data_IF_678575364366
#
_entry.id   IF_678575364366
#
_cell.length_a   1.000
_cell.length_b   1.000
_cell.length_c   1.000
_cell.angle_alpha   90.00
_cell.angle_beta   90.00
_cell.angle_gamma   90.00
#
_symmetry.space_group_name_H-M   'P 1'
#
loop_
_entity.id
_entity.type
_entity.pdbx_description
1 polymer ?
#
# COMPACT_ATOMS: atom_id res chain seq x y z
N UNK A 1 45.86 -3.23 2.67
CA UNK A 1 46.42 -4.34 2.39
C UNK A 1 45.92 -5.83 2.83
N UNK A 2 45.81 -6.67 2.14
CA UNK A 2 44.25 -7.82 1.99
C UNK A 2 43.04 -7.48 1.52
N UNK A 3 42.54 -7.77 0.34
CA UNK A 3 42.87 -8.71 -0.35
C UNK A 3 42.07 -10.10 0.26
N UNK A 4 40.68 -10.50 -0.78
CA UNK A 4 40.04 -11.97 -0.86
C UNK A 4 38.61 -11.76 0.35
N UNK A 5 37.54 -12.37 -0.76
CA UNK A 5 37.73 -13.44 -1.50
C UNK A 5 36.40 -13.83 -2.16
N UNK A 6 36.30 -13.13 -3.67
CA UNK A 6 35.29 -13.89 -4.39
C UNK A 6 34.89 -15.28 -4.37
N UNK A 7 33.52 -15.82 -4.20
CA UNK A 7 33.25 -17.07 -4.80
C UNK A 7 32.08 -17.37 -5.38
N UNK A 8 31.88 -17.00 -6.78
CA UNK A 8 32.21 -18.31 -7.40
C UNK A 8 31.84 -19.54 -7.00
N UNK A 9 30.77 -20.28 -7.74
CA UNK A 9 30.05 -21.62 -7.47
C UNK A 9 28.81 -21.70 -6.93
N UNK A 10 27.57 -21.70 -7.57
CA UNK A 10 27.38 -23.59 -9.08
C UNK A 10 26.17 -22.78 -9.51
N UNK A 11 25.99 -23.35 -11.40
CA UNK A 11 25.25 -23.69 -11.78
C UNK A 11 24.68 -24.99 -11.88
N UNK A 12 23.33 -25.12 -11.35
CA UNK A 12 22.77 -26.53 -11.43
C UNK A 12 21.62 -26.31 -12.28
N UNK A 13 21.81 -27.26 -13.37
CA UNK A 13 20.68 -27.20 -14.92
C UNK A 13 20.00 -28.76 -13.90
N UNK A 14 18.62 -28.51 -13.92
CA UNK A 14 18.03 -30.18 -13.81
C UNK A 14 16.53 -29.57 -14.58
N UNK A 15 17.45 -30.49 -15.81
CA UNK A 15 16.08 -31.16 -16.78
C UNK A 15 15.08 -31.95 -16.00
N UNK A 16 13.84 -32.08 -15.63
CA UNK A 16 12.91 -33.46 -15.82
C UNK A 16 12.07 -33.33 -16.93
N UNK A 17 12.03 -33.74 -18.15
CA UNK A 17 10.85 -34.39 -18.92
C UNK A 17 10.51 -35.39 -18.10
N UNK A 18 8.75 -35.51 -17.93
CA UNK A 18 7.92 -36.52 -17.41
C UNK A 18 6.81 -36.51 -18.54
N UNK A 19 6.76 -37.37 -19.26
CA UNK A 19 6.11 -37.85 -20.30
C UNK A 19 4.47 -38.52 -19.78
N UNK A 20 3.46 -38.39 -19.72
CA UNK A 20 2.48 -39.23 -19.17
C UNK A 20 1.31 -39.15 -19.88
N UNK A 21 1.26 -40.56 -21.16
CA UNK A 21 -0.12 -40.89 -21.19
C UNK A 21 -1.26 -40.89 -20.76
N UNK A 22 -2.05 -40.26 -21.55
CA UNK A 22 -3.24 -40.94 -22.23
C UNK A 22 -4.65 -41.89 -21.02
N UNK A 23 -5.76 -41.26 -21.31
CA UNK A 23 -6.92 -41.39 -20.77
C UNK A 23 -8.50 -40.65 -21.30
N UNK A 24 -8.71 -41.25 -22.53
CA UNK A 24 -10.03 -40.78 -23.23
C UNK A 24 -11.30 -41.41 -22.34
N UNK A 25 -11.83 -40.45 -21.56
CA UNK A 25 -13.43 -40.65 -21.31
C UNK A 25 -14.60 -40.71 -22.22
N UNK A 26 -15.13 -41.04 -22.15
CA UNK A 26 -16.71 -41.23 -22.85
C UNK A 26 -17.51 -40.00 -22.50
N UNK A 27 -17.82 -39.16 -23.51
CA UNK A 27 -18.58 -38.00 -23.96
C UNK A 27 -20.03 -38.13 -23.11
N UNK A 28 -19.88 -37.43 -22.08
CA UNK A 28 -21.44 -37.25 -21.27
C UNK A 28 -22.45 -36.65 -22.06
N UNK A 29 -23.70 -36.54 -22.80
CA UNK A 29 -24.55 -35.65 -22.91
C UNK A 29 -24.97 -34.30 -22.49
N UNK A 30 -24.67 -32.99 -23.31
CA UNK A 30 -24.82 -32.11 -22.93
C UNK A 30 -26.62 -31.96 -22.47
N UNK A 31 -26.06 -30.65 -21.11
CA UNK A 31 -27.32 -29.91 -20.99
C UNK A 31 -28.18 -28.98 -21.48
N UNK A 32 -29.41 -29.07 -22.07
CA UNK A 32 -29.79 -27.73 -22.83
C UNK A 32 -29.19 -26.59 -22.61
N UNK A 33 -29.20 -25.88 -23.32
CA UNK A 33 -28.83 -23.93 -23.33
C UNK A 33 -30.11 -23.51 -22.80
N UNK A 34 -30.03 -22.53 -21.15
CA UNK A 34 -30.75 -21.48 -20.95
C UNK A 34 -30.83 -20.38 -22.51
N UNK A 35 -32.00 -20.38 -22.84
CA UNK A 35 -32.24 -19.05 -23.65
C UNK A 35 -31.95 -17.98 -23.36
N UNK A 36 -30.89 -16.96 -24.25
CA UNK A 36 -30.22 -15.88 -24.32
C UNK A 36 -31.22 -14.85 -24.28
N UNK A 37 -31.25 -13.91 -23.19
CA UNK A 37 -31.42 -12.64 -22.48
C UNK A 37 -30.63 -11.63 -23.14
N UNK A 38 -31.59 -11.05 -23.79
CA UNK A 38 -30.39 -9.70 -24.19
C UNK A 38 -30.09 -8.81 -23.54
N UNK A 39 -29.09 -9.17 -23.42
CA UNK A 39 -28.15 -7.90 -22.00
C UNK A 39 -28.46 -6.83 -23.13
N UNK A 40 -28.72 -5.28 -22.52
CA UNK A 40 -28.67 -4.26 -22.55
C UNK A 40 -27.71 -3.42 -22.71
N UNK A 41 -26.97 -2.58 -23.96
CA UNK A 41 -25.86 -1.89 -23.76
C UNK A 41 -25.63 -1.19 -22.85
N UNK A 42 -24.56 -1.53 -22.27
CA UNK A 42 -23.63 -0.91 -21.18
C UNK A 42 -23.55 0.44 -21.61
N UNK A 43 -23.95 1.23 -20.78
CA UNK A 43 -23.66 2.54 -20.98
C UNK A 43 -22.06 2.92 -20.68
N UNK A 44 -21.55 3.46 -21.62
CA UNK A 44 -19.78 4.28 -21.80
C UNK A 44 -20.63 5.33 -20.60
N UNK A 45 -19.36 4.94 -19.59
CA UNK A 45 -18.74 5.67 -18.29
C UNK A 45 -18.02 6.58 -19.09
N UNK A 46 -18.49 8.42 -19.47
CA UNK A 46 -17.80 9.09 -19.23
C UNK A 46 -16.13 9.62 -18.93
N UNK A 47 -15.74 9.23 -18.38
CA UNK A 47 -14.68 9.67 -17.93
C UNK A 47 -14.22 10.99 -17.69
N UNK A 48 -13.79 11.23 -16.30
CA UNK A 48 -13.25 12.71 -16.53
C UNK A 48 -12.24 13.11 -17.51
N UNK A 49 -13.03 14.07 -18.20
CA UNK A 49 -11.79 14.96 -19.12
C UNK A 49 -10.59 15.98 -18.15
N UNK A 50 -10.01 15.52 -17.64
CA UNK A 50 -9.20 16.47 -17.32
C UNK A 50 -8.49 17.18 -17.85
N UNK A 51 -8.22 18.71 -17.82
CA UNK A 51 -7.30 19.54 -19.01
C UNK A 51 -6.01 19.87 -18.84
N UNK A 52 -5.32 18.74 -19.57
CA UNK A 52 -4.04 18.10 -19.87
C UNK A 52 -3.18 19.55 -20.68
N UNK A 53 -2.13 19.73 -19.40
CA UNK A 53 -1.28 21.10 -19.73
C UNK A 53 0.26 20.33 -20.55
N UNK A 54 -0.31 20.34 -22.12
CA UNK A 54 1.59 19.50 -22.32
C UNK A 54 2.72 20.51 -22.49
N UNK A 55 3.58 19.80 -22.21
CA UNK A 55 5.09 19.86 -22.30
C UNK A 55 5.07 20.08 -23.95
N UNK A 56 4.97 21.03 -24.76
CA UNK A 56 5.51 21.31 -26.31
C UNK A 56 5.60 20.53 -27.34
N UNK A 57 5.19 19.12 -27.15
CA UNK A 57 5.47 17.96 -28.43
C UNK A 57 4.75 16.67 -28.15
N UNK A 58 4.65 16.42 -26.50
CA UNK A 58 4.06 15.41 -26.34
C UNK A 58 2.85 15.59 -26.02
N UNK A 59 1.59 14.76 -26.28
CA UNK A 59 -0.01 14.98 -25.87
C UNK A 59 -0.34 13.66 -25.54
N UNK A 60 -0.51 13.60 -24.03
CA UNK A 60 -1.48 12.58 -23.41
C UNK A 60 -2.46 12.62 -23.91
N UNK A 61 -3.04 11.27 -24.36
CA UNK A 61 -4.68 11.29 -25.11
C UNK A 61 -5.71 10.14 -23.97
N UNK A 62 -5.13 9.26 -23.30
CA UNK A 62 -5.90 8.59 -22.29
C UNK A 62 -4.68 8.53 -21.01
N UNK A 63 -5.35 8.11 -19.91
CA UNK A 63 -4.37 7.60 -18.71
C UNK A 63 -5.53 6.27 -18.61
N UNK A 64 -5.24 5.09 -18.31
CA UNK A 64 -6.41 4.05 -18.07
C UNK A 64 -5.51 2.97 -16.48
N UNK A 65 -6.61 2.99 -15.84
CA UNK A 65 -6.09 2.18 -14.72
C UNK A 65 -6.52 0.26 -14.67
N UNK A 66 -5.68 -0.88 -14.72
CA UNK A 66 -6.22 -1.61 -15.61
C UNK A 66 -5.55 -2.85 -14.75
N UNK A 67 -6.26 -4.40 -14.63
CA UNK A 67 -5.88 -5.57 -14.50
C UNK A 67 -4.78 -5.81 -14.81
N UNK A 68 -4.42 -5.76 -15.89
CA UNK A 68 -2.76 -6.44 -16.87
C UNK A 68 -2.84 -5.45 -17.70
N UNK A 69 -1.26 -4.96 -18.49
CA UNK A 69 -0.77 -4.96 -19.51
C UNK A 69 -0.67 -5.86 -20.37
N UNK A 70 -1.40 -5.69 -21.68
CA UNK A 70 -0.40 -6.24 -23.06
C UNK A 70 0.97 -6.23 -23.59
N UNK A 71 1.43 -6.72 -24.33
CA UNK A 71 2.95 -6.59 -24.59
C UNK A 71 2.89 -5.35 -25.70
N UNK A 72 2.58 -4.25 -25.59
CA UNK A 72 2.23 -3.35 -26.07
C UNK A 72 1.97 -2.14 -24.71
N UNK A 73 1.47 -2.83 -23.69
CA UNK A 73 1.71 -1.92 -22.72
C UNK A 73 0.15 -0.89 -22.72
N UNK A 74 -1.01 -1.41 -23.44
CA UNK A 74 -2.19 -1.15 -23.79
C UNK A 74 -3.11 -2.16 -23.14
N UNK A 75 -3.68 -1.58 -22.04
CA UNK A 75 -4.92 -2.16 -20.95
C UNK A 75 -5.12 -2.83 -21.09
N UNK A 76 -5.49 -4.09 -20.75
CA UNK A 76 -6.20 -5.27 -20.29
C UNK A 76 -6.99 -5.48 -19.27
N UNK A 77 -8.77 -5.37 -19.13
CA UNK A 77 -9.48 -5.60 -18.15
C UNK A 77 -9.25 -3.71 -17.45
N UNK A 78 -9.84 -2.99 -17.99
CA UNK A 78 -9.81 -1.76 -17.29
C UNK A 78 -10.62 -1.52 -16.14
N UNK A 79 -10.11 -0.62 -14.91
CA UNK A 79 -10.48 -1.14 -13.81
C UNK A 79 -9.94 0.11 -12.70
N UNK A 80 -10.42 1.07 -11.99
CA UNK A 80 -10.33 1.75 -11.00
C UNK A 80 -9.77 1.15 -9.11
N UNK A 81 -10.16 -0.20 -9.10
CA UNK A 81 -10.62 -1.27 -8.27
C UNK A 81 -9.79 -2.13 -8.36
N UNK A 82 -9.10 -2.33 -6.97
CA UNK A 82 -8.23 -3.07 -6.92
C UNK A 82 -7.48 -4.28 -5.70
N UNK A 83 -7.45 -5.42 -5.40
CA UNK A 83 -7.53 -6.23 -4.62
C UNK A 83 -6.26 -5.62 -3.60
N UNK A 84 -5.93 -5.82 -2.55
CA UNK A 84 -5.37 -5.02 -1.58
C UNK A 84 -3.84 -5.95 -1.84
N UNK A 85 -3.65 -6.83 -2.15
CA UNK A 85 -2.75 -7.87 -2.67
C UNK A 85 -1.91 -7.96 -4.39
N UNK A 86 -2.86 -7.03 -5.04
CA UNK A 86 -2.83 -7.13 -6.40
C UNK A 86 -1.77 -6.04 -6.80
N UNK A 87 -1.17 -6.08 -8.01
CA UNK A 87 -0.48 -5.43 -8.88
C UNK A 87 -1.99 -4.44 -9.41
N UNK A 88 -1.21 -2.93 -9.37
CA UNK A 88 -1.91 -1.95 -9.83
C UNK A 88 -1.28 -1.47 -11.50
N UNK A 89 -1.88 -1.75 -12.01
CA UNK A 89 -1.24 -1.13 -13.58
C UNK A 89 -1.72 0.01 -13.86
N UNK A 90 -1.31 0.71 -14.44
CA UNK A 90 -1.10 2.38 -15.18
C UNK A 90 -0.62 2.14 -16.63
N UNK A 91 -1.42 2.30 -17.22
CA UNK A 91 -1.50 3.01 -19.15
C UNK A 91 -1.68 3.84 -19.34
N UNK A 92 -0.27 4.90 -19.62
CA UNK A 92 -0.36 6.05 -20.64
C UNK A 92 -0.66 6.02 -22.26
N UNK A 93 -1.39 7.06 -22.53
CA UNK A 93 -1.65 6.49 -24.22
C UNK A 93 -1.18 8.03 -24.64
N UNK A 94 -0.78 7.79 -25.23
CA UNK A 94 0.41 9.57 -26.10
C UNK A 94 -0.15 9.55 -27.83
N UNK A 95 -0.07 10.45 -27.95
CA UNK A 95 -0.40 10.72 -29.26
C UNK A 95 0.79 10.45 -30.47
N UNK A 96 0.61 9.45 -31.37
CA UNK A 96 1.89 9.17 -31.71
C UNK A 96 3.40 8.78 -31.34
N UNK A 97 4.35 8.87 -31.70
CA UNK A 97 5.64 8.12 -31.14
C UNK A 97 6.33 9.67 -30.87
N UNK A 98 7.10 10.14 -29.57
CA UNK A 98 7.29 11.02 -29.05
C UNK A 98 8.87 10.44 -29.18
N UNK A 99 10.08 11.03 -29.78
CA UNK A 99 11.39 10.26 -30.52
C UNK A 99 12.10 10.37 -29.05
N UNK A 100 11.56 10.94 -27.83
CA UNK A 100 12.07 11.68 -26.78
C UNK A 100 11.25 11.94 -25.09
N UNK A 101 12.02 11.56 -24.00
CA UNK A 101 11.51 11.82 -22.92
C UNK A 101 11.25 11.25 -22.08
N UNK A 102 11.15 11.79 -20.51
CA UNK A 102 10.94 11.15 -19.52
C UNK A 102 9.75 10.99 -18.88
N UNK A 103 8.79 10.01 -18.79
CA UNK A 103 7.34 9.62 -18.12
C UNK A 103 7.97 9.20 -17.01
N UNK A 104 6.95 9.73 -15.79
CA UNK A 104 7.22 9.60 -14.68
C UNK A 104 5.95 9.59 -14.13
N UNK A 105 5.92 8.39 -12.75
CA UNK A 105 4.30 8.20 -12.30
C UNK A 105 4.63 8.05 -10.71
N UNK A 106 4.04 8.84 -9.95
CA UNK A 106 4.49 8.93 -8.91
C UNK A 106 3.06 8.57 -7.77
N UNK A 107 3.07 7.46 -6.98
CA UNK A 107 1.79 7.22 -6.43
C UNK A 107 1.74 7.38 -4.76
N UNK A 108 1.00 7.89 -4.65
CA UNK A 108 0.35 8.20 -3.02
C UNK A 108 -0.58 7.62 -2.47
N UNK A 109 -1.05 7.08 -1.27
CA UNK A 109 -2.26 7.09 -0.44
C UNK A 109 -2.23 8.61 0.55
N UNK A 110 -3.41 8.61 0.17
CA UNK A 110 -3.72 10.41 1.09
C UNK A 110 -2.69 11.36 0.47
N UNK A 111 -2.06 12.11 1.26
CA UNK A 111 -1.11 13.24 0.96
C UNK A 111 0.68 12.30 1.40
N UNK A 112 0.67 11.30 1.56
CA UNK A 112 1.50 10.16 1.58
C UNK A 112 2.35 9.86 0.50
N UNK A 113 3.50 10.10 0.08
CA UNK A 113 4.02 9.43 -1.26
C UNK A 113 4.74 7.67 -0.50
N UNK A 114 3.86 7.12 -1.87
CA UNK A 114 4.15 5.70 -1.88
C UNK A 114 5.67 5.10 -2.76
N UNK A 115 5.95 5.17 -4.07
CA UNK A 115 6.97 5.37 -4.77
C UNK A 115 6.59 6.16 -6.00
N UNK A 116 7.69 6.08 -6.78
CA UNK A 116 8.23 6.32 -8.22
C UNK A 116 8.25 5.47 -9.19
N UNK A 117 7.90 5.40 -10.83
CA UNK A 117 8.72 5.09 -11.42
C UNK A 117 8.82 5.47 -12.52
N UNK A 118 9.88 5.70 -13.75
CA UNK A 118 9.89 6.47 -14.77
C UNK A 118 10.28 5.58 -15.79
N UNK A 119 10.21 5.89 -17.14
CA UNK A 119 9.95 5.43 -18.53
C UNK A 119 10.39 5.78 -19.06
N UNK A 120 11.68 5.78 -20.10
CA UNK A 120 11.89 6.33 -21.36
C UNK A 120 11.32 5.90 -22.30
N UNK A 121 10.85 7.54 -23.31
CA UNK A 121 10.39 7.26 -24.55
C UNK A 121 11.20 6.46 -25.78
N UNK A 122 12.79 6.51 -25.66
CA UNK A 122 13.58 6.18 -26.36
C UNK A 122 13.62 4.73 -26.06
N UNK A 123 13.32 4.45 -25.04
CA UNK A 123 13.67 2.48 -24.91
C UNK A 123 12.48 2.13 -24.99
N UNK A 124 11.44 2.69 -24.98
CA UNK A 124 9.89 2.04 -25.19
C UNK A 124 9.86 2.02 -27.08
N UNK A 125 10.40 3.06 -27.34
CA UNK A 125 10.44 3.03 -29.33
C UNK A 125 11.50 1.93 -30.00
N UNK A 126 12.48 1.89 -28.86
CA UNK A 126 14.13 1.07 -29.56
C UNK A 126 13.66 0.21 -30.30
N UNK A 127 12.55 -0.37 -30.52
CA UNK A 127 12.30 -1.92 -31.40
C UNK A 127 11.60 -2.06 -32.65
N UNK A 128 11.06 -0.60 -32.68
CA UNK A 128 9.93 -0.85 -33.49
C UNK A 128 10.25 0.01 -34.98
N UNK A 129 10.58 -0.61 -36.11
CA UNK A 129 11.11 -0.16 -37.42
C UNK A 129 10.29 0.91 -38.23
N UNK A 130 9.44 0.38 -38.63
CA UNK A 130 8.01 1.66 -38.90
C UNK A 130 6.73 1.34 -38.14
N UNK A 131 6.25 2.60 -38.08
CA UNK A 131 4.82 2.69 -37.39
C UNK A 131 4.19 4.32 -38.36
N UNK A 132 3.78 4.32 -38.48
CA UNK A 132 3.22 5.34 -39.31
C UNK A 132 1.45 5.73 -38.59
N UNK A 133 1.37 6.73 -37.71
CA UNK A 133 -0.04 6.86 -37.08
C UNK A 133 -0.40 6.55 -36.25
N UNK A 134 0.82 5.59 -35.44
CA UNK A 134 0.33 4.32 -34.27
C UNK A 134 0.62 5.71 -32.90
N UNK A 135 -0.67 5.12 -31.78
CA UNK A 135 -0.14 6.12 -30.95
C UNK A 135 0.86 5.01 -29.73
N UNK A 136 1.50 5.67 -28.59
CA UNK A 136 2.49 5.22 -28.36
C UNK A 136 1.88 4.72 -26.51
N UNK A 137 2.09 3.25 -25.81
CA UNK A 137 1.44 3.27 -24.82
C UNK A 137 2.61 2.75 -23.82
N UNK A 138 2.58 3.62 -22.78
CA UNK A 138 3.87 4.10 -21.55
C UNK A 138 2.98 3.00 -20.38
N UNK A 139 3.37 2.03 -19.93
CA UNK A 139 2.77 0.84 -19.02
C UNK A 139 3.68 1.16 -17.54
N UNK A 140 2.96 1.04 -16.28
CA UNK A 140 3.49 1.11 -15.33
C UNK A 140 3.17 -0.27 -14.35
N UNK A 141 3.78 -0.58 -13.58
CA UNK A 141 3.02 -1.47 -12.58
C UNK A 141 3.51 -1.35 -11.17
N UNK A 142 2.51 -1.04 -10.26
CA UNK A 142 3.31 -0.86 -8.71
C UNK A 142 2.51 -2.04 -8.13
N UNK A 143 3.66 -2.96 -8.16
CA UNK A 143 3.87 -4.09 -7.19
C UNK A 143 3.67 -4.17 -5.46
N UNK A 144 2.64 -4.50 -4.36
CA UNK A 144 3.08 -4.41 -3.07
C UNK A 144 4.14 -5.76 -2.46
N UNK A 145 5.09 -4.43 -1.88
CA UNK A 145 5.52 -5.42 -0.68
C UNK A 145 4.69 -6.19 0.39
N UNK A 146 3.75 -5.24 0.77
CA UNK A 146 2.67 -5.65 1.97
C UNK A 146 1.40 -5.20 1.31
N UNK A 147 0.56 -6.02 1.64
CA UNK A 147 -1.48 -5.79 0.94
C UNK A 147 -1.26 -4.23 1.44
N UNK A 148 -2.07 -3.40 0.12
CA UNK A 148 -2.54 -2.10 0.69
C UNK A 148 -3.60 -1.62 1.33
N UNK A 149 -3.54 -0.46 2.12
CA UNK A 149 -4.47 -0.50 3.06
C UNK A 149 -6.00 -0.28 2.05
N UNK A 150 -7.43 -0.85 2.62
CA UNK A 150 -8.08 -0.72 2.43
C UNK A 150 -8.98 0.97 1.48
N UNK A 151 -9.17 1.55 0.94
CA UNK A 151 -9.51 2.68 0.65
C UNK A 151 -9.49 3.49 -0.77
N UNK A 152 -10.05 4.65 -0.83
CA UNK A 152 -10.75 5.54 -2.09
C UNK A 152 -9.36 7.06 -2.27
N UNK A 153 -8.57 6.55 -1.66
CA UNK A 153 -7.79 7.75 -1.51
C UNK A 153 -6.75 7.89 -2.10
N UNK A 154 -6.29 6.66 -2.74
CA UNK A 154 -5.10 6.65 -3.69
C UNK A 154 -5.11 7.67 -4.76
N UNK A 155 -3.97 8.30 -5.11
CA UNK A 155 -3.89 8.67 -6.51
C UNK A 155 -2.17 8.77 -7.34
N UNK A 156 -1.80 8.98 -8.37
CA UNK A 156 -0.73 9.08 -9.02
C UNK A 156 -0.94 10.33 -9.79
N UNK A 157 0.29 10.66 -9.42
CA UNK A 157 0.55 12.00 -10.18
C UNK A 157 0.96 11.56 -11.47
N UNK A 158 1.80 12.01 -12.59
CA UNK A 158 2.44 11.55 -13.54
C UNK A 158 2.66 12.98 -14.21
N UNK A 159 3.71 12.60 -14.80
CA UNK A 159 4.76 13.90 -15.04
C UNK A 159 5.28 13.53 -16.39
N UNK A 160 5.61 14.55 -17.65
CA UNK A 160 6.76 14.22 -18.46
C UNK A 160 7.69 15.03 -18.67
N UNK A 161 9.05 15.15 -18.74
CA UNK A 161 10.06 16.15 -18.51
C UNK A 161 9.99 16.72 -17.40
N UNK A 162 9.55 16.48 -16.18
CA UNK A 162 8.90 17.19 -14.50
C UNK A 162 7.88 18.11 -14.77
N UNK A 163 7.23 18.06 -16.08
CA UNK A 163 6.21 18.93 -16.12
C UNK A 163 4.79 18.17 -15.92
N UNK A 164 4.13 18.41 -15.40
CA UNK A 164 2.76 17.46 -14.81
C UNK A 164 1.65 17.07 -15.99
N UNK A 165 1.27 16.32 -16.16
CA UNK A 165 0.43 15.56 -17.17
C UNK A 165 -0.66 15.84 -16.25
N UNK A 166 -0.68 15.17 -15.22
CA UNK A 166 -2.58 14.81 -14.68
C UNK A 166 -1.82 14.21 -13.26
N UNK A 167 -3.56 14.11 -12.82
CA UNK A 167 -3.79 13.26 -11.30
C UNK A 167 -4.87 12.55 -11.50
N UNK A 168 -4.53 11.51 -11.28
CA UNK A 168 -5.52 10.09 -11.66
C UNK A 168 -5.93 9.28 -10.45
N UNK A 169 -7.09 9.04 -9.65
CA UNK A 169 -7.58 8.20 -8.17
C UNK A 169 -7.58 6.88 -8.79
N UNK A 170 -7.77 6.22 -7.73
CA UNK A 170 -7.85 4.80 -7.77
C UNK A 170 -8.42 4.03 -6.82
N UNK A 171 -8.86 3.21 -6.18
CA UNK A 171 -8.94 2.36 -4.77
C UNK A 171 -8.70 0.72 -4.51
N UNK A 172 -8.46 0.65 -3.32
CA UNK A 172 -8.27 -0.47 -2.98
C UNK A 172 -9.19 -1.14 -2.24
N UNK A 173 -10.09 -2.48 -2.89
CA UNK A 173 -10.81 -3.22 -2.20
C UNK A 173 -10.77 -3.19 -1.09
N UNK A 174 -11.46 -3.15 -0.02
CA UNK A 174 -11.88 -3.67 1.81
C UNK A 174 -11.64 -4.91 0.75
N UNK A 175 -10.79 -5.99 1.29
CA UNK A 175 -10.74 -7.55 0.89
C UNK A 175 -11.82 -7.79 1.12
N UNK A 176 -12.92 -8.04 0.54
CA UNK A 176 -13.79 -9.45 0.53
C UNK A 176 -13.86 -10.57 0.74
N UNK A 177 -12.29 -10.94 0.39
CA UNK A 177 -12.15 -11.97 1.49
C UNK A 177 -12.73 -12.44 2.99
N UNK A 178 -14.19 -12.89 3.04
CA UNK A 178 -14.77 -13.64 3.75
C UNK A 178 -13.65 -14.44 5.18
N UNK A 179 -12.84 -13.35 5.89
CA UNK A 179 -11.95 -13.72 6.57
C UNK A 179 -11.48 -15.57 6.45
N UNK A 180 -10.86 -15.96 6.45
CA UNK A 180 -10.86 -17.22 5.67
C UNK A 180 -11.58 -18.32 6.39
N UNK A 181 -12.52 -18.30 6.90
CA UNK A 181 -13.75 -18.99 7.98
C UNK A 181 -12.68 -19.39 8.88
N UNK A 182 -12.55 -18.32 9.60
CA UNK A 182 -11.82 -18.77 11.22
C UNK A 182 -13.05 -19.01 11.67
N UNK A 183 -12.91 -20.80 11.67
CA UNK A 183 -13.53 -21.57 12.89
C UNK A 183 -14.47 -21.14 13.90
N UNK A 184 -15.47 -20.39 13.49
CA UNK A 184 -16.48 -19.27 14.25
C UNK A 184 -16.57 -20.04 15.39
N UNK A 185 -15.55 -19.91 16.27
CA UNK A 185 -15.87 -19.56 17.82
C UNK A 185 -15.89 -18.26 17.82
N UNK A 186 -17.83 -18.43 18.52
CA UNK A 186 -18.78 -17.54 18.26
C UNK A 186 -18.75 -16.35 19.22
N UNK A 187 -17.68 -15.89 19.24
CA UNK A 187 -17.15 -14.79 19.74
C UNK A 187 -16.87 -13.35 19.79
N UNK A 188 -18.16 -13.33 19.03
CA UNK A 188 -18.27 -11.47 19.12
C UNK A 188 -17.94 -10.19 18.92
N UNK A 189 -16.62 -9.94 18.23
CA UNK A 189 -15.68 -8.99 18.47
C UNK A 189 -15.36 -8.23 16.77
N UNK A 190 -15.69 -7.42 16.45
CA UNK A 190 -15.55 -7.01 15.24
C UNK A 190 -13.91 -6.53 15.56
N UNK A 191 -12.95 -6.64 14.39
CA UNK A 191 -11.74 -6.14 14.42
C UNK A 191 -11.48 -4.95 15.31
N UNK A 192 -10.28 -5.05 15.88
CA UNK A 192 -10.13 -3.74 16.51
C UNK A 192 -9.37 -2.45 15.91
N UNK A 193 -10.49 -1.41 15.99
CA UNK A 193 -9.73 -0.14 15.24
C UNK A 193 -9.05 0.57 16.66
N UNK A 194 -7.85 1.66 16.37
CA UNK A 194 -7.47 2.38 17.12
C UNK A 194 -8.67 3.49 16.81
N UNK A 195 -9.37 3.96 17.94
CA UNK A 195 -9.94 5.15 18.08
C UNK A 195 -8.88 6.36 18.60
N UNK A 196 -8.15 6.45 19.18
CA UNK A 196 -7.02 7.81 19.82
C UNK A 196 -5.91 7.03 20.42
N UNK A 197 -5.08 7.86 20.38
CA UNK A 197 -3.68 7.99 21.10
C UNK A 197 -3.69 9.22 21.57
N UNK A 198 -3.16 9.21 22.98
CA UNK A 198 -3.05 10.46 23.47
C UNK A 198 -1.69 10.03 24.56
N UNK A 199 -0.86 10.98 24.46
CA UNK A 199 0.49 11.63 25.17
C UNK A 199 0.28 11.73 26.60
N UNK A 200 1.06 11.38 27.94
CA UNK A 200 0.50 11.18 28.90
C UNK A 200 2.02 11.82 29.90
N UNK A 201 1.40 12.39 31.33
CA UNK A 201 2.43 12.17 32.01
C UNK A 201 2.44 10.58 33.32
N UNK A 202 1.60 10.30 33.19
CA UNK A 202 1.19 9.06 34.08
C UNK A 202 -0.22 8.37 33.08
N UNK A 203 -0.15 6.82 33.09
CA UNK A 203 -1.23 6.34 32.99
C UNK A 203 -1.70 5.34 34.00
N UNK A 204 -3.12 5.12 34.36
CA UNK A 204 -3.90 4.61 35.52
C UNK A 204 -4.14 2.77 35.14
N UNK A 205 -4.37 2.65 36.39
CA UNK A 205 -4.20 0.91 36.17
C UNK A 205 -4.95 0.28 35.30
N UNK A 206 -5.74 1.19 34.48
CA UNK A 206 -6.55 0.11 33.11
C UNK A 206 -5.74 1.26 31.78
N UNK A 207 -4.22 1.48 32.01
CA UNK A 207 -3.26 1.99 30.94
C UNK A 207 -4.25 3.35 30.43
N UNK A 208 -4.94 3.82 30.79
CA UNK A 208 -5.90 5.56 30.47
C UNK A 208 -4.85 6.39 30.67
N UNK A 209 -4.51 7.97 30.28
CA UNK A 209 -3.90 8.68 30.25
C UNK A 209 -4.77 9.54 31.10
N UNK A 210 -3.30 9.79 32.27
CA UNK A 210 -3.79 10.96 33.81
C UNK A 210 -2.15 12.09 33.00
N UNK A 211 -2.96 13.10 33.34
CA UNK A 211 -2.64 14.55 32.74
C UNK A 211 -2.10 14.52 31.05
N UNK A 212 -2.61 14.06 30.22
CA UNK A 212 -2.82 14.38 28.93
C UNK A 212 -1.78 15.77 28.38
N UNK A 213 -0.67 15.46 27.78
CA UNK A 213 0.59 16.53 27.44
C UNK A 213 1.15 15.94 26.16
N UNK A 214 1.79 16.86 25.26
CA UNK A 214 2.19 16.67 24.47
C UNK A 214 3.66 17.39 24.17
N UNK A 215 4.09 17.44 25.87
CA UNK A 215 5.20 18.39 26.32
C UNK A 215 5.55 17.63 27.41
N UNK A 216 7.28 17.17 27.28
CA UNK A 216 7.55 16.97 28.49
C UNK A 216 9.08 17.30 29.27
N UNK A 217 9.00 17.19 30.08
CA UNK A 217 10.23 17.41 30.54
C UNK A 217 11.71 16.42 29.91
N UNK A 218 12.73 16.81 29.50
CA UNK A 218 14.39 15.93 29.54
C UNK A 218 14.34 14.81 30.10
N UNK A 219 14.32 14.74 31.51
CA UNK A 219 14.50 13.79 32.59
C UNK A 219 13.37 13.02 32.49
N UNK A 220 11.97 12.95 32.31
CA UNK A 220 10.93 12.54 32.65
C UNK A 220 10.28 11.25 31.66
N UNK A 221 10.00 10.31 32.02
CA UNK A 221 9.64 9.08 31.03
C UNK A 221 8.48 9.94 30.47
N UNK A 222 8.11 9.42 28.95
CA UNK A 222 6.37 9.70 28.07
C UNK A 222 6.07 8.85 28.27
N UNK A 223 5.17 8.46 28.31
CA UNK A 223 3.33 7.38 28.32
C UNK A 223 2.75 8.21 27.49
N UNK A 224 2.57 6.45 26.16
CA UNK A 224 1.36 6.94 25.30
C UNK A 224 0.11 5.61 25.08
N UNK A 225 -0.79 6.29 25.57
CA UNK A 225 -2.29 5.71 25.75
C UNK A 225 -2.59 5.39 24.36
N UNK A 226 -2.68 3.97 23.78
CA UNK A 226 -3.94 3.65 22.68
C UNK A 226 -4.84 3.44 23.07
N UNK A 227 -6.03 3.91 22.53
CA UNK A 227 -7.84 3.80 23.15
C UNK A 227 -7.95 2.79 21.54
N UNK A 228 -8.48 1.55 21.91
CA UNK A 228 -9.11 0.59 20.76
C UNK A 228 -10.29 0.56 21.09
N UNK A 229 -11.45 0.25 20.18
CA UNK A 229 -12.47 0.27 19.95
C UNK A 229 -12.53 -1.60 19.54
N UNK A 230 -13.35 -2.21 20.53
CA UNK A 230 -13.87 -3.56 19.71
C UNK A 230 -13.44 -4.70 20.51
N UNK A 231 -12.59 -5.81 20.39
CA UNK A 231 -11.92 -6.90 21.20
C UNK A 231 -10.42 -7.21 20.80
N UNK A 232 -9.39 -6.35 21.63
CA UNK A 232 -8.31 -6.93 21.34
C UNK A 232 -8.43 -8.26 21.89
N UNK A 233 -8.05 -9.44 21.22
CA UNK A 233 -7.31 -10.85 21.37
C UNK A 233 -6.44 -11.40 21.12
N UNK A 234 -5.55 -10.96 20.19
CA UNK A 234 -4.50 -11.12 19.32
C UNK A 234 -3.96 -9.80 18.95
N UNK A 235 -2.74 -9.78 18.49
CA UNK A 235 -2.18 -8.90 17.67
C UNK A 235 -0.57 -8.55 18.62
N UNK A 236 0.01 -7.75 17.98
CA UNK A 236 1.53 -7.13 18.11
C UNK A 236 0.94 -5.37 17.71
N UNK A 237 0.97 -4.76 19.04
CA UNK A 237 1.27 -3.59 18.85
C UNK A 237 2.35 -2.82 19.13
N UNK A 238 3.02 -2.30 18.53
CA UNK A 238 4.31 -1.85 18.22
C UNK A 238 4.60 -0.14 18.22
N UNK A 239 5.05 0.23 19.16
CA UNK A 239 5.79 1.84 18.99
C UNK A 239 6.62 1.88 18.72
N UNK A 240 6.91 3.06 17.34
CA UNK A 240 8.52 3.13 16.97
C UNK A 240 8.70 4.61 17.26
N UNK A 241 9.98 4.80 18.12
CA UNK A 241 10.07 6.28 18.45
C UNK A 241 10.82 6.80 17.79
N UNK A 242 10.80 8.24 17.28
CA UNK A 242 12.30 8.71 16.71
C UNK A 242 12.18 10.21 17.27
N UNK A 243 13.38 11.02 16.69
CA UNK A 243 13.86 11.94 17.08
C UNK A 243 14.57 12.25 15.50
N UNK A 244 14.18 13.75 14.73
CA UNK A 244 14.94 13.76 13.69
C UNK A 244 14.94 12.86 12.61
N UNK A 245 14.21 12.20 12.52
CA UNK A 245 14.17 10.86 11.81
C UNK A 245 15.07 9.89 12.16
N UNK A 246 15.63 9.63 13.66
CA UNK A 246 16.48 9.25 13.84
C UNK A 246 15.83 7.74 14.81
N UNK A 247 15.90 6.42 14.64
CA UNK A 247 15.16 5.60 15.29
C UNK A 247 16.18 5.86 17.04
N UNK A 248 14.73 6.39 17.68
CA UNK A 248 15.62 6.07 19.58
C UNK A 248 15.61 5.00 19.74
N UNK A 249 13.93 4.63 19.72
CA UNK A 249 13.81 2.72 20.60
C UNK A 249 12.31 2.37 19.80
N UNK A 250 12.25 1.33 19.77
CA UNK A 250 10.96 0.37 19.55
C UNK A 250 10.51 -0.35 20.54
N UNK A 251 9.15 -0.31 20.76
CA UNK A 251 9.08 -1.19 22.25
C UNK A 251 7.15 -1.98 21.44
N UNK A 252 7.06 -3.27 21.78
CA UNK A 252 6.02 -3.83 21.52
C UNK A 252 5.37 -4.73 22.46
N UNK A 253 3.91 -4.67 22.27
CA UNK A 253 3.11 -5.25 23.18
C UNK A 253 2.41 -6.51 22.40
N UNK A 254 2.64 -7.99 22.68
CA UNK A 254 1.65 -8.98 22.74
C UNK A 254 0.56 -8.95 23.15
N UNK A 255 -1.07 -8.64 22.77
CA UNK A 255 -2.03 -8.78 23.36
C UNK A 255 -2.31 -9.62 23.57
N UNK A 256 -1.66 -10.92 23.25
CA UNK A 256 -2.16 -12.16 23.50
C UNK A 256 -1.69 -12.37 25.37
N UNK A 257 -0.68 -11.87 25.58
CA UNK A 257 -0.03 -11.82 26.93
C UNK A 257 -0.69 -10.65 27.66
N UNK A 258 -1.32 -10.11 27.38
CA UNK A 258 -2.02 -8.89 27.93
C UNK A 258 -3.33 -9.80 28.75
N UNK A 259 -3.59 -8.88 29.85
CA UNK A 259 -5.13 -9.35 30.74
C UNK A 259 -5.90 -7.75 30.30
N UNK A 260 -6.79 -8.21 29.28
CA UNK A 260 -7.83 -7.26 28.60
C UNK A 260 -8.86 -7.69 28.95
N UNK A 261 -9.60 -6.47 29.39
CA UNK A 261 -11.02 -6.52 30.08
C UNK A 261 -11.93 -7.22 29.28
N UNK A 262 -12.54 -8.53 29.12
CA UNK A 262 -13.60 -9.51 28.76
C UNK A 262 -14.56 -8.44 27.71
N UNK A 263 -14.86 -7.71 28.06
CA UNK A 263 -16.11 -6.84 28.08
C UNK A 263 -16.29 -5.09 27.90
N UNK A 264 -14.97 -4.43 27.65
CA UNK A 264 -15.01 -3.08 27.47
C UNK A 264 -15.53 -2.74 26.14
N UNK A 265 -16.21 -1.66 25.66
CA UNK A 265 -16.34 -1.13 24.58
C UNK A 265 -15.39 -0.65 24.41
N UNK A 266 -14.22 0.45 24.69
CA UNK A 266 -12.69 0.51 24.44
C UNK A 266 -11.62 0.05 25.11
N UNK A 267 -10.68 -0.47 25.08
CA UNK A 267 -9.27 -1.29 25.93
C UNK A 267 -8.37 -0.10 25.56
N UNK A 268 -7.24 0.44 26.57
CA UNK A 268 -6.27 0.77 26.41
C UNK A 268 -5.29 0.18 26.08
N UNK A 269 -4.14 0.08 25.49
CA UNK A 269 -2.10 -0.42 25.66
C UNK A 269 -1.81 0.93 25.69
N UNK A 270 -0.67 0.65 26.74
CA UNK A 270 -0.35 2.03 27.39
C UNK A 270 1.13 1.46 26.90
N UNK A 271 2.10 2.43 26.78
CA UNK A 271 3.61 2.72 26.31
C UNK A 271 3.83 3.27 27.41
N UNK A 272 5.73 3.25 27.45
CA UNK A 272 6.39 3.91 28.32
C UNK A 272 7.80 4.09 27.62
N UNK A 273 8.41 5.31 27.19
CA UNK A 273 9.06 5.48 26.93
C UNK A 273 10.19 6.65 27.83
N UNK A 274 11.17 5.67 28.78
CA UNK A 274 12.29 6.31 29.80
C UNK A 274 13.38 6.62 29.27
N UNK A 275 13.70 7.88 29.36
CA UNK A 275 15.30 7.99 29.17
C UNK A 275 16.32 7.14 29.67
N UNK A 276 17.29 6.81 28.53
CA UNK A 276 18.51 6.17 29.70
C UNK A 276 19.16 7.13 29.97
N UNK A 277 19.07 7.95 29.04
CA UNK A 277 19.78 9.84 29.29
C UNK A 277 18.63 10.92 28.88
N UNK A 278 19.16 11.80 29.41
CA UNK A 278 17.91 13.41 29.67
C UNK A 278 18.08 13.70 27.76
N UNK A 279 16.37 13.79 27.32
CA UNK A 279 16.01 13.38 26.26
C UNK A 279 16.94 14.60 25.36
N UNK A 280 17.11 15.29 23.65
CA UNK A 280 17.72 16.12 23.49
C UNK A 280 16.29 17.38 23.65
N UNK A 281 16.39 18.83 23.73
CA UNK A 281 15.20 19.63 23.57
C UNK A 281 15.07 19.85 22.34
N UNK A 282 13.26 20.05 22.23
CA UNK A 282 13.25 19.77 20.58
C UNK A 282 11.88 19.71 20.31
N UNK A 283 11.36 20.01 19.12
CA UNK A 283 9.75 19.58 19.09
C UNK A 283 9.77 18.25 17.75
N UNK A 284 11.08 17.92 17.95
CA UNK A 284 11.22 16.55 16.30
C UNK A 284 11.09 15.10 16.39
N UNK A 285 9.97 15.16 17.74
CA UNK A 285 9.78 14.00 17.86
C UNK A 285 8.77 13.44 17.07
N UNK A 286 8.88 12.04 17.01
CA UNK A 286 7.62 10.98 16.32
C UNK A 286 7.50 9.97 17.16
N UNK A 287 6.36 9.59 16.42
CA UNK A 287 5.88 8.04 17.38
C UNK A 287 5.00 7.45 15.86
N UNK A 288 5.76 6.44 15.22
CA UNK A 288 4.71 5.57 14.77
C UNK A 288 4.11 4.15 15.30
N UNK A 289 2.78 4.02 15.06
CA UNK A 289 1.99 3.03 15.77
C UNK A 289 1.88 2.10 14.69
N UNK A 290 2.16 0.92 15.01
CA UNK A 290 1.63 -0.07 14.37
C UNK A 290 1.08 -1.19 14.86
N UNK A 291 -0.20 -2.08 14.75
CA UNK A 291 -0.32 -3.26 14.57
C UNK A 291 -0.59 -4.84 13.48
N UNK A 292 0.25 -5.24 13.83
CA UNK A 292 0.06 -6.51 12.99
C UNK A 292 1.42 -6.38 11.71
N UNK A 293 2.33 -5.45 12.25
CA UNK A 293 3.02 -4.90 11.07
C UNK A 293 2.49 -3.32 9.97
N UNK A 294 1.07 -3.15 10.43
CA UNK A 294 -0.05 -2.76 10.07
C UNK A 294 0.64 -0.90 10.45
N UNK A 295 0.71 0.11 9.64
CA UNK A 295 0.69 1.32 10.25
C UNK A 295 -0.58 1.68 10.32
N UNK A 296 -0.83 1.79 11.61
CA UNK A 296 -1.81 2.28 12.37
C UNK A 296 -2.14 4.19 11.72
N UNK A 297 -1.11 4.45 12.55
CA UNK A 297 -0.64 6.29 12.63
C UNK A 297 0.52 6.94 13.20
N UNK A 298 0.71 8.11 13.16
CA UNK A 298 2.18 8.79 13.37
C UNK A 298 2.02 9.74 14.34
N UNK A 299 2.43 10.06 15.17
CA UNK A 299 2.21 11.21 16.64
C UNK A 299 3.38 11.71 16.86
N UNK A 300 3.18 13.10 16.87
CA UNK A 300 4.10 13.97 17.26
C UNK A 300 4.33 14.30 18.81
N UNK A 301 5.24 14.77 19.50
CA UNK A 301 5.61 15.04 21.18
C UNK A 301 6.95 16.09 20.85
N UNK A 302 6.68 16.97 22.13
CA UNK A 302 8.23 18.06 22.44
C UNK A 302 8.56 17.71 23.69
N UNK A 303 9.90 17.91 23.51
CA UNK A 303 10.85 17.67 24.96
C UNK A 303 10.81 19.68 25.42
N UNK A 304 10.17 19.87 26.37
CA UNK A 304 10.53 21.47 26.73
C UNK A 304 12.18 21.38 27.99
N UNK A 305 12.24 22.92 28.48
CA UNK A 305 13.06 23.18 29.14
C UNK A 305 12.04 22.80 30.70
#
# INVERSE_FOLDING_TARGET
MSIGTLRLVLLTLLMMLVAGCGGTAPAEPAPEAPAEEEAAPAEEEESPTEESAGSGDIVLLNATFARELDENQAPIDPTETFPPEGPIYLSLEFEGRPESGLVKAEYYYQDQYITEATVDFADVNSGVIFSVGENTFVGFTLEPDQPFPAGDEYTVETFVNDEPLGTYTFSIESSGAEPPAETTDDTAGGPAVLLNATFARELDADQAPIDPTDTFPPEGPIYLSLEFEGRLQSGIVTAVYYYQDELITETSIDLADTTLPDAATSTFVGFSLAPNQPFPVGDEYTVEVYLDDGLLDTYTFSIGE
#
